data_IF_874500041988
#
_entry.id   IF_874500041988
#
_cell.length_a   1.000
_cell.length_b   1.000
_cell.length_c   1.000
_cell.angle_alpha   90.00
_cell.angle_beta   90.00
_cell.angle_gamma   90.00
#
_symmetry.space_group_name_H-M   'P 1'
#
loop_
_entity.id
_entity.type
_entity.pdbx_description
1 polymer ?
#
# COMPACT_ATOMS: atom_id res chain seq x y z
N UNK A 1 4.55 20.19 -7.86
CA UNK A 1 3.02 19.83 -7.88
C UNK A 1 3.03 19.68 -6.07
N UNK A 2 1.77 19.85 -5.91
CA UNK A 2 1.28 20.51 -5.11
C UNK A 2 0.93 19.05 -4.39
N UNK A 3 0.25 18.25 -4.74
CA UNK A 3 -0.30 16.90 -4.50
C UNK A 3 1.42 15.93 -3.77
N UNK A 4 1.58 16.29 -2.60
CA UNK A 4 2.45 15.34 -2.01
C UNK A 4 2.14 14.16 -1.58
N UNK A 5 1.65 13.44 -2.55
CA UNK A 5 0.68 11.67 -2.46
C UNK A 5 1.53 11.29 -3.10
N UNK A 6 1.93 9.80 -2.86
CA UNK A 6 2.58 9.05 -3.23
C UNK A 6 1.67 7.47 -3.23
N UNK A 7 1.49 6.82 -4.36
CA UNK A 7 0.67 5.48 -4.76
C UNK A 7 1.30 4.55 -5.14
N UNK A 8 1.35 3.36 -3.91
CA UNK A 8 2.54 2.49 -3.97
C UNK A 8 1.18 0.99 -4.45
N UNK A 9 0.45 1.19 -5.05
CA UNK A 9 -0.92 0.22 -5.31
C UNK A 9 0.25 -1.03 -6.34
N UNK A 10 1.34 -0.80 -6.91
CA UNK A 10 1.56 -1.90 -7.52
C UNK A 10 2.90 -2.70 -6.42
N UNK A 11 3.34 -1.87 -5.64
CA UNK A 11 4.38 -2.57 -4.73
C UNK A 11 3.86 -3.99 -3.99
N UNK A 12 2.34 -4.33 -3.90
CA UNK A 12 1.92 -5.86 -3.51
C UNK A 12 0.90 -6.06 -4.58
N UNK A 13 1.84 -6.28 -5.67
CA UNK A 13 0.76 -7.21 -6.61
C UNK A 13 0.95 -8.66 -6.28
N UNK A 14 0.24 -9.49 -6.74
CA UNK A 14 -0.27 -10.77 -6.47
C UNK A 14 1.78 -11.52 -6.71
N UNK A 15 2.48 -10.94 -7.96
CA UNK A 15 3.77 -11.41 -7.77
C UNK A 15 4.81 -11.90 -6.56
N UNK A 16 4.40 -10.56 -5.95
CA UNK A 16 5.57 -10.58 -4.64
C UNK A 16 5.04 -11.19 -3.06
N UNK A 17 3.83 -11.54 -3.66
CA UNK A 17 2.89 -11.99 -1.90
C UNK A 17 3.69 -13.09 -1.22
N UNK A 18 3.69 -13.01 0.03
CA UNK A 18 4.33 -13.97 1.18
C UNK A 18 5.92 -13.97 0.83
N UNK A 19 6.92 -12.87 0.37
CA UNK A 19 7.83 -13.21 0.98
C UNK A 19 8.48 -12.04 1.86
N UNK A 20 9.35 -12.32 3.02
CA UNK A 20 9.43 -11.39 3.69
C UNK A 20 10.37 -10.65 3.39
N UNK A 21 11.31 -10.86 2.61
CA UNK A 21 11.95 -9.45 1.61
C UNK A 21 10.82 -8.43 1.15
N UNK A 22 9.89 -8.65 0.92
CA UNK A 22 8.98 -7.37 0.33
C UNK A 22 8.77 -6.67 1.85
N UNK A 23 8.50 -6.86 3.22
CA UNK A 23 8.56 -6.37 3.93
C UNK A 23 9.11 -4.82 4.61
N UNK A 24 10.67 -5.87 4.06
CA UNK A 24 12.09 -4.75 4.45
C UNK A 24 12.38 -4.22 2.72
N UNK A 25 11.66 -4.39 1.62
CA UNK A 25 11.94 -3.36 0.65
C UNK A 25 10.42 -2.46 0.66
N UNK A 26 9.27 -2.60 1.26
CA UNK A 26 8.15 -1.65 1.61
C UNK A 26 8.77 -0.55 2.34
N UNK A 27 9.39 -1.09 3.40
CA UNK A 27 9.71 -0.18 4.44
C UNK A 27 11.05 0.84 4.08
N UNK A 28 11.79 1.02 3.23
CA UNK A 28 12.82 1.15 2.13
C UNK A 28 11.99 2.77 1.30
N UNK A 29 11.17 1.81 0.50
CA UNK A 29 10.16 2.87 -0.22
C UNK A 29 9.63 3.74 0.33
N UNK A 30 9.16 3.57 1.77
CA UNK A 30 7.84 4.07 2.67
C UNK A 30 9.33 5.23 3.08
N UNK A 31 10.20 5.07 3.37
CA UNK A 31 11.23 5.63 4.64
C UNK A 31 11.84 6.96 3.07
N UNK A 32 11.89 6.36 1.74
CA UNK A 32 12.43 7.14 1.10
C UNK A 32 11.47 8.23 0.51
N UNK A 33 10.15 8.13 0.02
CA UNK A 33 9.30 8.96 0.07
C UNK A 33 9.11 9.89 0.54
N UNK A 34 9.28 9.50 2.40
CA UNK A 34 9.28 10.77 3.35
C UNK A 34 10.25 11.64 3.33
N UNK A 35 11.59 11.67 3.31
CA UNK A 35 13.01 11.77 3.43
C UNK A 35 12.67 12.19 2.05
N UNK A 36 13.71 11.36 0.63
CA UNK A 36 13.69 12.33 -0.25
C UNK A 36 12.93 12.86 -1.25
N UNK A 37 11.78 12.60 -1.48
CA UNK A 37 10.90 13.11 -1.98
C UNK A 37 9.89 14.06 -1.20
N UNK A 38 9.81 13.73 0.07
CA UNK A 38 9.17 14.78 0.91
C UNK A 38 7.68 14.86 0.67
N UNK A 39 7.19 13.11 0.62
CA UNK A 39 5.62 13.19 0.57
C UNK A 39 4.93 13.82 1.95
N UNK A 40 4.01 14.17 1.73
CA UNK A 40 3.27 13.86 2.96
C UNK A 40 2.11 12.91 3.22
N UNK A 41 2.08 12.20 2.37
CA UNK A 41 1.27 10.85 2.63
C UNK A 41 1.74 9.95 1.79
N UNK A 42 1.41 8.96 1.44
CA UNK A 42 1.41 7.52 1.09
C UNK A 42 0.40 6.71 0.58
N UNK A 43 -0.53 6.14 -0.15
CA UNK A 43 -1.40 5.84 -0.17
C UNK A 43 -1.34 4.33 -0.87
N UNK A 44 -1.89 3.53 -0.42
CA UNK A 44 -1.39 1.97 -1.19
C UNK A 44 -2.91 1.14 -0.59
N UNK A 45 -2.96 0.17 -1.47
CA UNK A 45 -4.20 -0.77 -1.62
C UNK A 45 -3.84 -2.09 -2.08
N UNK A 46 -4.79 -2.94 -2.20
CA UNK A 46 -4.93 -4.25 -1.68
C UNK A 46 -6.37 -4.72 -1.84
N UNK A 47 -6.18 -5.63 -2.91
CA UNK A 47 -7.81 -6.78 -3.26
C UNK A 47 -8.21 -7.59 -1.47
N UNK A 48 -9.72 -6.91 -1.39
CA UNK A 48 -9.96 -7.47 -0.27
C UNK A 48 -9.71 -9.21 -0.13
N UNK A 49 -9.59 -9.91 -1.43
CA UNK A 49 -9.57 -11.06 -0.51
C UNK A 49 -7.55 -11.54 -0.24
N UNK A 50 -6.81 -10.35 -0.64
CA UNK A 50 -5.51 -10.78 -1.01
C UNK A 50 -4.78 -10.38 0.68
N UNK A 51 -4.85 -11.09 1.87
CA UNK A 51 -5.12 -11.12 3.25
C UNK A 51 -3.20 -10.60 3.56
N UNK A 52 -2.32 -11.55 2.61
CA UNK A 52 -1.43 -11.47 2.55
C UNK A 52 -0.77 -9.69 2.82
N UNK A 53 -1.27 -9.19 1.99
CA UNK A 53 -1.18 -7.74 1.53
C UNK A 53 -1.65 -7.14 2.45
N UNK A 54 -2.89 -6.99 2.86
CA UNK A 54 -3.67 -6.42 3.70
C UNK A 54 -2.74 -6.46 5.11
N UNK A 55 -2.31 -7.79 5.79
CA UNK A 55 -1.66 -7.78 6.65
C UNK A 55 -0.36 -6.79 6.68
N UNK A 56 0.53 -7.10 5.60
CA UNK A 56 2.13 -6.80 5.59
C UNK A 56 1.49 -5.03 5.38
N UNK A 57 0.40 -4.38 5.03
CA UNK A 57 -0.14 -3.36 4.67
C UNK A 57 -0.05 -2.69 6.37
N UNK A 58 -0.88 -3.58 6.91
CA UNK A 58 -1.27 -3.20 8.70
C UNK A 58 -0.08 -2.74 9.60
N UNK A 59 1.12 -4.21 9.09
CA UNK A 59 2.38 -4.27 9.79
C UNK A 59 3.04 -3.03 9.49
N UNK A 60 3.14 -2.66 8.58
CA UNK A 60 3.95 -1.20 8.13
C UNK A 60 3.20 -0.04 8.77
N UNK A 61 2.12 -0.03 9.01
CA UNK A 61 1.66 1.61 10.15
C UNK A 61 0.53 1.86 9.51
N UNK A 62 0.25 1.25 8.36
CA UNK A 62 -0.78 2.11 7.62
C UNK A 62 -2.43 1.96 8.03
N UNK A 63 -3.09 3.51 7.83
CA UNK A 63 -4.65 2.93 8.63
C UNK A 63 -5.45 2.79 7.22
N UNK A 64 -6.20 1.67 7.48
CA UNK A 64 -7.42 1.67 6.37
C UNK A 64 -8.63 2.78 6.41
N UNK A 65 -8.93 3.01 5.58
CA UNK A 65 -9.72 4.46 5.01
C UNK A 65 -10.99 4.17 4.31
N UNK A 66 -11.15 2.75 3.70
CA UNK A 66 -12.30 2.11 3.16
C UNK A 66 -12.13 1.22 2.02
N UNK A 67 -13.38 0.77 1.71
CA UNK A 67 -13.44 0.08 1.06
C UNK A 67 -14.39 0.42 -0.81
N UNK A 68 -13.48 0.41 -1.75
CA UNK A 68 -14.01 0.67 -3.07
C UNK A 68 -14.55 -0.17 -3.32
N UNK A 69 -16.02 -0.75 -3.95
CA UNK A 69 -16.60 -1.89 -4.65
C UNK A 69 -16.17 -2.05 -6.04
N UNK A 70 -15.77 -3.03 -6.31
CA UNK A 70 -15.69 -4.06 -7.89
C UNK A 70 -14.80 -2.49 -8.37
N UNK A 71 -13.76 -1.95 -7.72
CA UNK A 71 -13.20 -0.87 -8.52
C UNK A 71 -12.05 -1.43 -9.52
N UNK A 72 -11.43 -2.74 -8.98
CA UNK A 72 -10.40 -3.21 -9.83
C UNK A 72 -10.43 -4.50 -10.35
N UNK A 73 -10.07 -4.64 -11.62
CA UNK A 73 -10.37 -5.66 -12.57
C UNK A 73 -8.42 -6.87 -11.79
N UNK A 74 -8.78 -8.01 -11.35
CA UNK A 74 -8.13 -8.53 -11.16
C UNK A 74 -7.24 -9.73 -12.52
N UNK A 75 -6.01 -9.50 -12.71
CA UNK A 75 -5.60 -10.17 -13.98
C UNK A 75 -5.37 -11.92 -13.80
N UNK A 76 -5.78 -12.34 -12.64
CA UNK A 76 -6.12 -13.94 -12.32
C UNK A 76 -7.17 -14.44 -13.32
N UNK A 77 -8.31 -13.67 -12.83
CA UNK A 77 -9.07 -14.20 -12.81
C UNK A 77 -10.33 -13.64 -13.63
N UNK A 78 -9.65 -12.37 -13.97
CA UNK A 78 -10.86 -11.09 -14.91
C UNK A 78 -12.09 -11.21 -14.36
N UNK A 79 -12.03 -11.19 -12.91
CA UNK A 79 -13.44 -10.45 -12.11
C UNK A 79 -12.72 -9.09 -11.36
N UNK A 80 -14.19 -8.43 -11.15
CA UNK A 80 -13.94 -7.08 -10.31
C UNK A 80 -13.94 -7.89 -9.20
N UNK A 81 -13.34 -6.88 -8.37
CA UNK A 81 -13.23 -7.00 -6.56
C UNK A 81 -13.38 -5.49 -6.30
N UNK A 82 -13.57 -6.04 -4.98
CA UNK A 82 -13.73 -4.73 -4.15
C UNK A 82 -11.71 -4.58 -3.76
N UNK A 83 -11.82 -3.21 -3.26
CA UNK A 83 -9.95 -2.44 -3.04
C UNK A 83 -10.01 -2.54 -1.33
N UNK A 84 -9.14 -2.54 -0.72
CA UNK A 84 -9.46 -1.79 0.20
C UNK A 84 -8.79 -0.84 0.30
N UNK A 85 -8.53 0.01 0.99
CA UNK A 85 -7.36 1.66 0.59
C UNK A 85 -7.10 2.07 2.17
N UNK A 86 -5.89 2.14 2.11
CA UNK A 86 -5.04 2.42 2.97
C UNK A 86 -4.06 3.53 3.08
N UNK A 87 -4.05 4.33 4.16
CA UNK A 87 -3.20 5.87 4.08
C UNK A 87 -2.33 5.80 5.04
N UNK A 88 -1.49 6.53 4.80
CA UNK A 88 -0.17 6.77 6.03
C UNK A 88 0.35 7.99 5.85
N UNK A 89 -0.11 8.91 6.89
CA UNK A 89 0.40 10.01 6.72
C UNK A 89 2.13 10.63 7.18
N UNK A 90 2.99 11.36 6.32
CA UNK A 90 4.26 11.45 7.59
C UNK A 90 4.61 12.05 8.85
N UNK A 91 3.37 12.39 9.05
CA UNK A 91 3.38 13.19 10.63
C UNK A 91 2.72 11.71 11.82
N UNK A 92 2.45 10.58 11.44
CA UNK A 92 2.41 9.54 11.76
C UNK A 92 3.24 8.33 11.80
N UNK A 93 4.60 8.69 10.67
CA UNK A 93 5.36 7.68 10.30
C UNK A 93 6.49 8.06 11.33
N UNK A 94 6.59 6.56 11.98
CA UNK A 94 7.78 6.61 13.05
C UNK A 94 9.44 5.87 12.25
N UNK A 95 10.44 6.55 12.40
CA UNK A 95 11.67 6.44 11.77
C UNK A 95 12.16 5.66 12.59
N UNK A 96 12.02 4.37 12.07
CA UNK A 96 12.85 3.06 12.84
C UNK A 96 14.81 3.13 12.75
#
# INVERSE_FOLDING_TARGET
HFHRTCELAYWLSEDYQGKGIMHEAAKRVIQFCFTELKMQRININAFVMNSASNGLIKKLGFVYEGTRKEYKKSRVDNKYYDLEEYGLLKKNWKKK
#
